data_IF_765145102118
#
_entry.id   IF_765145102118
#
_cell.length_a   1.000
_cell.length_b   1.000
_cell.length_c   1.000
_cell.angle_alpha   90.00
_cell.angle_beta   90.00
_cell.angle_gamma   90.00
#
_symmetry.space_group_name_H-M   'P 1'
#
loop_
_entity.id
_entity.type
_entity.pdbx_description
1 polymer ?
#
# COMPACT_ATOMS: atom_id res chain seq x y z
N UNK A 1 -34.98 -13.87 15.93
CA UNK A 1 -33.76 -13.59 16.29
C UNK A 1 -32.74 -14.13 16.21
N UNK A 2 -31.82 -13.02 15.24
CA UNK A 2 -30.58 -13.90 14.42
C UNK A 2 -29.75 -14.41 15.41
N UNK A 3 -29.40 -15.45 15.24
CA UNK A 3 -28.03 -16.35 15.73
C UNK A 3 -26.60 -15.65 14.95
N UNK A 4 -26.26 -14.89 15.76
CA UNK A 4 -24.82 -14.46 14.50
C UNK A 4 -24.10 -15.03 15.45
N UNK A 5 -22.88 -15.07 14.79
CA UNK A 5 -21.52 -16.00 15.27
C UNK A 5 -20.27 -15.14 15.32
N UNK A 6 -21.00 -13.50 15.60
CA UNK A 6 -19.72 -12.90 16.55
C UNK A 6 -19.33 -13.08 17.92
N UNK A 7 -20.36 -14.13 18.57
CA UNK A 7 -19.68 -14.83 19.80
C UNK A 7 -18.46 -16.53 19.47
N UNK A 8 -18.52 -16.15 18.42
CA UNK A 8 -17.64 -17.42 18.39
C UNK A 8 -16.19 -16.47 17.70
N UNK A 9 -16.26 -15.12 16.94
CA UNK A 9 -15.03 -14.61 17.20
C UNK A 9 -14.51 -13.17 18.10
N UNK A 10 -15.36 -13.09 18.43
CA UNK A 10 -15.42 -12.72 20.46
C UNK A 10 -16.23 -13.17 21.62
N UNK A 11 -15.53 -13.64 21.62
CA UNK A 11 -16.26 -14.45 23.12
C UNK A 11 -16.70 -13.59 24.14
N UNK A 12 -15.35 -12.69 24.43
CA UNK A 12 -15.77 -11.27 25.48
C UNK A 12 -16.81 -10.29 25.03
N UNK A 13 -17.20 -9.95 24.32
CA UNK A 13 -18.22 -8.65 23.82
C UNK A 13 -19.10 -8.87 24.42
N UNK A 14 -20.04 -10.00 24.60
CA UNK A 14 -21.41 -9.74 25.43
C UNK A 14 -21.30 -9.33 26.79
N UNK A 15 -19.80 -9.42 27.74
CA UNK A 15 -19.47 -8.78 29.35
C UNK A 15 -19.01 -7.08 28.79
N UNK A 16 -19.04 -6.87 27.60
CA UNK A 16 -18.35 -5.48 27.30
C UNK A 16 -18.60 -4.30 27.83
N UNK A 17 -18.28 -3.19 28.74
CA UNK A 17 -19.15 -2.04 28.82
C UNK A 17 -19.75 -1.40 28.16
N UNK A 18 -20.11 -1.54 26.91
CA UNK A 18 -20.99 -1.02 25.74
C UNK A 18 -22.09 -2.09 25.38
N UNK A 19 -21.83 -3.16 25.12
CA UNK A 19 -22.89 -4.35 25.75
C UNK A 19 -23.94 -4.28 26.27
N UNK A 20 -23.20 -4.10 28.04
CA UNK A 20 -24.21 -3.98 29.48
C UNK A 20 -24.95 -2.78 29.26
N UNK A 21 -24.21 -1.40 28.53
CA UNK A 21 -25.21 -0.42 28.58
C UNK A 21 -26.17 -0.20 27.82
N UNK A 22 -26.29 -1.13 26.33
CA UNK A 22 -27.28 -1.59 25.85
C UNK A 22 -28.21 -2.51 26.13
N UNK A 23 -28.24 -3.50 26.90
CA UNK A 23 -28.78 -4.28 27.40
C UNK A 23 -29.86 -3.53 28.41
N UNK A 24 -28.74 -2.84 29.39
CA UNK A 24 -29.51 -2.03 30.46
C UNK A 24 -30.02 -0.79 29.64
N UNK A 25 -30.45 -0.27 28.61
CA UNK A 25 -31.25 0.78 27.60
C UNK A 25 -32.37 0.24 27.08
N UNK A 26 -32.35 -1.40 26.95
CA UNK A 26 -33.33 -2.13 26.56
C UNK A 26 -34.18 -2.45 27.23
N UNK A 27 -34.21 -2.74 28.61
CA UNK A 27 -34.99 -3.20 29.60
C UNK A 27 -35.17 -2.27 30.14
N UNK A 28 -34.58 -1.13 30.18
CA UNK A 28 -35.71 0.34 30.77
C UNK A 28 -36.35 0.72 29.92
N UNK A 29 -36.72 0.33 28.35
CA UNK A 29 -37.33 0.72 27.05
C UNK A 29 -38.78 0.01 27.09
N UNK A 30 -38.32 -1.48 27.32
CA UNK A 30 -39.34 -2.30 26.81
C UNK A 30 -40.03 -2.68 28.13
N UNK A 31 -39.06 -2.71 29.46
CA UNK A 31 -39.56 -3.28 30.79
C UNK A 31 -39.74 -4.65 31.06
N UNK A 32 -39.14 -5.01 30.03
CA UNK A 32 -38.54 -6.83 30.25
C UNK A 32 -37.12 -6.77 30.43
N UNK A 33 -36.91 -8.03 30.86
CA UNK A 33 -35.15 -8.54 30.95
C UNK A 33 -35.19 -8.89 29.96
N UNK A 34 -33.59 -8.77 29.00
CA UNK A 34 -32.72 -9.42 28.44
C UNK A 34 -32.12 -10.68 28.90
N UNK A 35 -32.42 -11.96 28.55
CA UNK A 35 -32.04 -13.05 28.50
C UNK A 35 -30.49 -13.05 28.80
N UNK A 36 -30.13 -13.85 29.99
CA UNK A 36 -28.55 -13.46 29.98
C UNK A 36 -27.94 -14.59 29.60
N UNK A 37 -27.86 -14.44 28.33
CA UNK A 37 -27.33 -15.16 27.62
C UNK A 37 -26.23 -14.78 26.20
N UNK A 38 -25.17 -14.90 25.30
CA UNK A 38 -24.46 -14.58 24.40
C UNK A 38 -24.59 -13.60 23.75
N UNK A 39 -26.10 -14.71 22.93
CA UNK A 39 -26.90 -13.97 21.87
C UNK A 39 -27.99 -12.69 22.01
N UNK A 40 -28.16 -13.26 22.82
CA UNK A 40 -29.40 -11.84 23.26
C UNK A 40 -29.00 -10.77 23.43
N UNK A 41 -27.70 -10.98 24.30
CA UNK A 41 -27.15 -9.83 24.98
C UNK A 41 -26.25 -9.18 24.10
N UNK A 42 -25.67 -9.51 22.57
CA UNK A 42 -25.34 -8.83 21.94
C UNK A 42 -26.39 -8.54 20.73
N UNK A 43 -27.40 -8.49 20.63
CA UNK A 43 -28.43 -8.55 19.58
C UNK A 43 -28.97 -7.23 20.09
N UNK A 44 -29.12 -7.01 21.38
CA UNK A 44 -29.44 -5.34 21.88
C UNK A 44 -28.70 -4.95 21.51
N UNK A 45 -27.47 -5.22 21.33
CA UNK A 45 -26.00 -4.22 21.44
C UNK A 45 -26.34 -3.93 19.35
N UNK A 46 -26.91 -4.68 18.97
CA UNK A 46 -26.65 -5.10 17.28
C UNK A 46 -27.42 -3.46 16.95
N UNK A 47 -28.93 -4.27 17.99
CA UNK A 47 -30.11 -3.40 17.31
C UNK A 47 -29.80 -1.95 17.36
N UNK A 48 -29.16 -1.79 19.01
CA UNK A 48 -28.67 -0.37 19.41
C UNK A 48 -27.91 0.44 18.09
N UNK A 49 -27.00 -0.32 17.40
CA UNK A 49 -25.91 0.12 16.60
C UNK A 49 -26.61 0.33 15.17
N UNK A 50 -27.52 -0.79 15.05
CA UNK A 50 -28.55 -0.76 13.37
C UNK A 50 -29.65 0.73 13.66
N UNK A 51 -29.98 0.92 14.69
CA UNK A 51 -30.49 2.53 14.76
C UNK A 51 -29.69 3.93 14.06
N UNK A 52 -28.80 3.37 14.66
CA UNK A 52 -28.07 5.02 15.20
C UNK A 52 -27.39 5.26 13.82
N UNK A 53 -26.71 3.46 12.95
CA UNK A 53 -25.66 3.43 11.71
C UNK A 53 -26.18 3.31 10.53
N UNK A 54 -27.29 2.20 10.39
CA UNK A 54 -28.27 1.70 9.66
C UNK A 54 -29.73 2.49 9.55
N UNK A 55 -29.94 3.68 9.67
CA UNK A 55 -31.23 3.83 10.15
C UNK A 55 -31.95 3.96 8.83
N UNK A 56 -33.00 3.45 8.48
CA UNK A 56 -33.74 3.61 6.86
C UNK A 56 -34.11 4.84 6.69
N UNK A 57 -34.03 5.84 7.33
CA UNK A 57 -34.56 7.18 7.25
C UNK A 57 -33.10 8.04 6.73
N UNK A 58 -32.68 8.23 6.00
CA UNK A 58 -31.47 8.50 5.25
C UNK A 58 -30.81 9.78 6.05
N UNK A 59 -31.55 10.61 6.04
CA UNK A 59 -31.73 11.85 7.24
C UNK A 59 -31.30 11.69 8.21
N UNK A 60 -31.87 10.54 9.06
CA UNK A 60 -31.38 10.74 10.62
C UNK A 60 -29.98 9.77 10.52
N UNK A 61 -30.30 9.09 9.39
CA UNK A 61 -28.50 7.95 9.29
C UNK A 61 -27.30 9.27 8.89
N UNK A 62 -27.52 9.71 8.30
CA UNK A 62 -26.43 11.07 8.02
C UNK A 62 -26.08 11.87 9.15
N UNK A 63 -27.04 12.49 9.75
CA UNK A 63 -27.48 13.37 11.13
C UNK A 63 -26.80 12.23 12.35
N UNK A 64 -27.10 11.32 12.34
CA UNK A 64 -25.92 10.21 13.20
C UNK A 64 -25.10 10.32 13.07
N UNK A 65 -24.29 9.91 11.80
CA UNK A 65 -23.11 9.69 11.21
C UNK A 65 -22.34 10.76 11.67
N UNK A 66 -22.64 11.77 11.16
CA UNK A 66 -21.87 13.45 11.47
C UNK A 66 -22.02 13.65 12.88
N UNK A 67 -22.56 13.18 13.75
CA UNK A 67 -22.67 13.93 15.43
C UNK A 67 -21.78 12.44 16.14
N UNK A 68 -21.57 11.46 15.35
CA UNK A 68 -20.42 10.68 15.72
C UNK A 68 -18.89 10.64 14.89
N UNK A 69 -19.23 11.39 13.85
CA UNK A 69 -17.67 11.00 13.06
C UNK A 69 -16.42 11.78 14.08
N UNK A 70 -16.76 12.78 14.32
CA UNK A 70 -15.41 13.45 15.62
C UNK A 70 -15.25 12.73 16.48
N UNK A 71 -15.96 11.92 17.15
CA UNK A 71 -15.33 11.01 18.20
C UNK A 71 -14.66 9.88 17.52
N UNK A 72 -15.37 9.34 16.65
CA UNK A 72 -14.99 8.20 16.06
C UNK A 72 -13.37 9.16 15.66
N UNK A 73 -13.16 10.12 14.84
CA UNK A 73 -11.41 10.61 14.45
C UNK A 73 -10.63 10.81 15.72
N UNK A 74 -11.21 11.49 16.91
CA UNK A 74 -10.86 11.29 18.23
C UNK A 74 -10.11 10.30 18.49
N UNK A 75 -10.50 9.22 18.39
CA UNK A 75 -10.14 7.76 19.15
C UNK A 75 -9.39 7.39 17.75
N UNK A 76 -9.11 7.10 16.59
CA UNK A 76 -8.72 6.51 15.56
C UNK A 76 -7.61 7.23 14.76
N UNK A 77 -7.71 8.67 14.43
CA UNK A 77 -7.01 9.59 13.94
C UNK A 77 -5.29 9.80 14.95
N UNK A 78 -3.74 9.66 14.02
CA UNK A 78 -3.11 9.69 14.64
C UNK A 78 -3.19 11.47 14.82
N UNK A 79 -2.77 11.40 16.14
CA UNK A 79 -2.28 13.05 17.04
C UNK A 79 -1.16 13.72 16.90
N UNK A 80 -1.07 14.62 16.88
CA UNK A 80 0.31 15.05 16.17
C UNK A 80 1.30 15.48 16.85
N UNK A 81 1.11 15.07 18.05
CA UNK A 81 2.44 14.68 18.97
C UNK A 81 2.73 13.19 18.98
N UNK A 82 2.09 12.44 18.34
CA UNK A 82 2.43 10.80 18.09
C UNK A 82 3.26 10.94 16.65
N UNK A 83 3.82 12.25 15.93
CA UNK A 83 3.73 12.07 14.62
C UNK A 83 5.80 11.30 14.68
N UNK A 84 6.14 10.52 13.95
CA UNK A 84 7.27 9.53 14.51
C UNK A 84 8.26 10.88 13.31
N UNK A 85 9.53 10.63 14.15
CA UNK A 85 10.26 11.32 13.26
C UNK A 85 10.88 10.83 11.82
N UNK A 86 11.00 9.56 12.39
CA UNK A 86 10.86 8.45 10.83
C UNK A 86 10.42 9.11 9.37
N UNK A 87 9.33 9.46 9.60
CA UNK A 87 8.18 9.78 8.50
C UNK A 87 9.20 11.37 8.01
N UNK A 88 9.65 12.40 8.85
CA UNK A 88 10.08 13.28 8.04
C UNK A 88 11.69 12.66 7.75
N UNK A 89 12.07 11.54 8.35
CA UNK A 89 13.24 11.37 7.79
C UNK A 89 13.31 10.59 6.32
N UNK A 90 12.39 9.95 6.21
CA UNK A 90 11.63 9.34 5.13
C UNK A 90 11.30 10.61 3.93
N UNK A 91 10.74 11.44 4.28
CA UNK A 91 10.58 12.93 3.20
C UNK A 91 11.28 13.19 2.62
N UNK A 92 12.42 13.56 3.40
CA UNK A 92 14.18 14.06 3.74
C UNK A 92 15.15 13.05 2.36
N UNK A 93 15.00 12.00 2.91
CA UNK A 93 15.66 10.90 1.86
C UNK A 93 14.77 11.01 0.44
N UNK A 94 13.37 11.20 0.14
CA UNK A 94 12.83 11.21 -0.73
C UNK A 94 13.20 12.90 -1.74
N UNK A 95 13.40 13.85 -0.90
CA UNK A 95 14.27 15.13 -1.54
C UNK A 95 15.02 15.13 -1.83
N UNK A 96 16.22 14.03 -0.88
CA UNK A 96 17.66 14.05 -1.35
C UNK A 96 17.53 13.03 -3.14
N UNK A 97 16.94 12.18 -3.12
CA UNK A 97 16.97 11.21 -4.40
C UNK A 97 16.22 11.85 -5.18
N UNK A 98 15.89 12.81 -5.29
CA UNK A 98 15.70 14.15 -6.64
C UNK A 98 16.41 15.13 -6.33
N UNK A 99 17.56 15.32 -6.40
CA UNK A 99 18.69 16.28 -6.39
C UNK A 99 18.20 17.68 -5.26
N UNK A 100 17.76 17.11 -4.23
CA UNK A 100 17.27 18.67 -3.42
C UNK A 100 18.07 18.45 -2.11
N UNK A 101 19.00 18.77 -2.00
CA UNK A 101 19.88 18.67 -0.55
C UNK A 101 18.78 19.69 0.06
N UNK A 102 18.08 18.68 1.10
CA UNK A 102 17.28 19.08 2.29
C UNK A 102 18.03 18.52 3.65
N UNK A 103 18.48 19.34 4.15
CA UNK A 103 19.07 19.61 5.72
C UNK A 103 17.89 19.50 6.67
N UNK A 104 17.24 20.13 6.95
CA UNK A 104 15.96 19.99 7.45
C UNK A 104 15.03 20.96 7.30
N UNK A 105 13.92 20.11 7.23
CA UNK A 105 12.14 20.62 6.45
C UNK A 105 11.63 21.33 7.95
N UNK A 106 11.54 23.02 6.39
CA UNK A 106 11.32 23.82 7.87
C UNK A 106 9.80 23.98 8.65
N UNK A 107 8.93 24.64 9.76
CA UNK A 107 8.28 23.88 10.10
C UNK A 107 6.97 24.10 9.81
N UNK A 108 6.87 24.94 8.75
CA UNK A 108 5.06 25.25 8.09
C UNK A 108 5.35 24.22 7.12
N UNK A 109 6.32 23.99 6.75
CA UNK A 109 6.15 22.36 6.07
C UNK A 109 5.71 21.23 6.41
N UNK A 110 6.29 20.76 7.42
CA UNK A 110 6.22 19.50 8.31
C UNK A 110 4.77 19.82 8.84
N UNK A 111 4.27 20.67 9.34
CA UNK A 111 2.79 21.28 10.00
C UNK A 111 1.93 20.80 8.31
N UNK A 112 2.28 21.02 7.30
CA UNK A 112 1.43 20.72 6.12
C UNK A 112 1.67 19.62 5.80
N UNK A 113 2.53 18.82 6.09
CA UNK A 113 2.76 17.30 5.76
C UNK A 113 1.82 16.23 7.29
N UNK A 114 1.81 17.08 7.92
CA UNK A 114 1.15 16.54 9.38
C UNK A 114 -0.30 16.64 9.15
N UNK A 115 -0.96 17.79 8.21
CA UNK A 115 -2.32 17.90 8.07
C UNK A 115 -2.75 17.47 6.97
N UNK A 116 -1.49 16.83 5.82
CA UNK A 116 -2.16 16.25 4.89
C UNK A 116 -2.46 14.42 5.45
N UNK A 117 -1.63 14.40 6.20
CA UNK A 117 -1.93 12.42 6.59
C UNK A 117 -3.06 12.73 7.32
N UNK A 118 -3.36 13.43 8.17
CA UNK A 118 -4.38 13.86 8.97
C UNK A 118 -5.52 13.44 8.31
N UNK A 119 -5.73 14.54 7.19
CA UNK A 119 -6.97 14.02 5.92
C UNK A 119 -6.99 13.39 5.21
N UNK A 120 -6.06 12.56 4.85
CA UNK A 120 -5.98 11.45 4.05
C UNK A 120 -6.61 10.32 5.16
N UNK A 121 -6.06 9.98 6.50
CA UNK A 121 -6.70 9.24 7.65
C UNK A 121 -8.41 9.54 7.75
N UNK A 122 -8.48 10.40 7.49
CA UNK A 122 -10.13 10.63 7.65
C UNK A 122 -10.69 10.52 6.87
N UNK A 123 -10.20 10.82 5.02
CA UNK A 123 -10.86 10.48 4.26
C UNK A 123 -11.01 8.77 4.35
N UNK A 124 -9.93 7.90 4.21
CA UNK A 124 -9.69 6.67 4.39
C UNK A 124 -10.69 5.87 4.72
N UNK A 125 -10.49 6.38 6.53
CA UNK A 125 -11.46 6.02 7.59
C UNK A 125 -13.56 6.39 7.13
N UNK A 126 -13.30 7.81 6.33
CA UNK A 126 -15.19 7.94 5.95
C UNK A 126 -15.26 6.81 5.24
N UNK A 127 -14.54 6.59 3.99
CA UNK A 127 -15.22 5.56 2.93
C UNK A 127 -15.20 4.78 3.29
N UNK A 128 -14.74 3.52 4.77
CA UNK A 128 -15.19 2.57 5.19
C UNK A 128 -16.62 2.92 6.12
N UNK A 129 -16.80 4.34 7.24
CA UNK A 129 -17.63 4.23 7.53
C UNK A 129 -19.25 4.54 6.26
N UNK A 130 -18.98 5.28 5.54
CA UNK A 130 -19.96 6.14 4.25
C UNK A 130 -20.03 4.70 3.71
N UNK A 131 -19.32 3.44 3.07
CA UNK A 131 -19.71 1.93 2.78
C UNK A 131 -19.99 1.48 3.96
N UNK A 132 -19.91 1.02 4.87
CA UNK A 132 -20.74 0.08 5.80
C UNK A 132 -21.88 0.83 5.96
N UNK A 133 -21.75 2.03 6.25
CA UNK A 133 -23.09 2.40 6.71
C UNK A 133 -24.10 2.84 5.54
N UNK A 134 -24.25 2.59 3.64
CA UNK A 134 -24.53 2.64 3.24
C UNK A 134 -25.55 1.72 2.52
N UNK A 135 -26.99 1.63 2.08
CA UNK A 135 -27.62 0.89 1.35
C UNK A 135 -26.82 -0.15 0.15
N UNK A 136 -25.46 -0.29 -0.10
CA UNK A 136 -24.61 -1.03 -1.01
C UNK A 136 -24.06 -2.20 -0.34
N UNK A 137 -23.75 -1.70 0.79
CA UNK A 137 -23.30 -2.82 1.39
C UNK A 137 -24.11 -3.65 2.08
N UNK A 138 -24.91 -4.82 1.54
CA UNK A 138 -26.23 -5.62 1.47
C UNK A 138 -25.69 -6.66 2.71
N UNK A 139 -24.80 -6.75 3.54
CA UNK A 139 -24.13 -7.24 5.06
C UNK A 139 -25.50 -7.43 5.46
N UNK A 140 -25.87 -8.35 6.86
CA UNK A 140 -26.34 -7.79 7.74
C UNK A 140 -25.43 -7.24 9.05
N UNK A 141 -26.12 -6.29 10.26
CA UNK A 141 -25.48 -5.45 10.64
C UNK A 141 -24.24 -5.83 11.43
N UNK A 142 -24.50 -7.19 12.04
CA UNK A 142 -23.90 -7.75 13.07
C UNK A 142 -22.34 -7.94 11.87
N UNK A 143 -22.53 -8.25 10.79
CA UNK A 143 -21.11 -8.36 10.10
C UNK A 143 -20.54 -7.03 9.70
N UNK A 144 -21.25 -6.24 9.21
CA UNK A 144 -20.70 -4.72 9.71
C UNK A 144 -20.18 -4.11 10.24
N UNK A 145 -20.32 -4.39 11.90
CA UNK A 145 -20.01 -4.34 12.80
C UNK A 145 -18.90 -4.68 13.26
N UNK A 146 -18.80 -6.58 12.48
CA UNK A 146 -17.21 -6.85 12.51
C UNK A 146 -16.36 -6.25 11.55
N UNK A 147 -16.95 -6.32 10.29
CA UNK A 147 -15.63 -5.99 9.40
C UNK A 147 -15.45 -4.60 10.00
N UNK A 148 -16.24 -3.43 10.40
CA UNK A 148 -15.47 -2.16 11.14
C UNK A 148 -14.10 -2.79 12.03
N UNK A 149 -14.74 -3.50 13.65
CA UNK A 149 -13.89 -3.61 14.38
C UNK A 149 -12.70 -4.29 13.86
N UNK A 150 -12.37 -4.87 12.55
CA UNK A 150 -11.20 -5.82 12.48
C UNK A 150 -10.55 -4.68 11.37
N UNK A 151 -11.11 -3.65 10.55
CA UNK A 151 -10.42 -2.76 9.20
C UNK A 151 -9.77 -1.93 9.93
N UNK A 152 -10.59 -1.38 10.97
CA UNK A 152 -10.32 -0.37 12.08
C UNK A 152 -8.65 -0.60 12.99
N UNK A 153 -8.42 -1.66 12.67
CA UNK A 153 -7.16 -2.02 13.37
C UNK A 153 -6.24 -2.48 12.31
N UNK A 154 -6.17 -2.35 10.65
CA UNK A 154 -5.49 -2.73 9.81
C UNK A 154 -4.58 -1.30 8.89
N UNK A 155 -3.52 -1.23 9.21
CA UNK A 155 -2.74 0.33 7.64
C UNK A 155 -2.60 -0.66 7.25
N UNK A 156 -2.17 0.18 6.02
CA UNK A 156 -1.61 -0.22 4.70
C UNK A 156 -2.18 -1.89 4.40
N UNK A 157 -2.06 -2.46 2.74
CA UNK A 157 -1.57 -3.58 2.69
C UNK A 157 -0.68 -3.51 2.20
N UNK A 158 0.23 -4.84 2.64
CA UNK A 158 1.89 -4.71 1.82
C UNK A 158 1.61 -5.59 1.30
N UNK A 159 2.03 -5.53 0.26
CA UNK A 159 1.80 -6.63 -1.34
C UNK A 159 2.86 -7.88 -1.39
N UNK A 160 3.82 -6.82 -1.28
CA UNK A 160 5.12 -7.98 -0.99
C UNK A 160 5.29 -8.93 -0.10
N UNK A 161 4.61 -9.16 1.46
CA UNK A 161 4.31 -9.81 2.31
C UNK A 161 2.83 -10.62 2.24
N UNK A 162 2.04 -9.64 1.30
CA UNK A 162 0.66 -10.39 1.36
C UNK A 162 -0.12 -10.31 2.99
N UNK A 163 0.55 -9.82 3.20
CA UNK A 163 0.02 -9.04 4.90
C UNK A 163 -0.21 -7.62 5.14
N UNK A 164 -1.50 -7.49 5.99
CA UNK A 164 -1.30 -6.10 6.61
C UNK A 164 -0.98 -5.98 7.43
N UNK A 165 -0.19 -4.41 8.24
CA UNK A 165 0.40 -4.38 9.23
C UNK A 165 -0.59 -4.18 9.91
N UNK A 166 -0.19 -3.83 11.56
CA UNK A 166 -1.41 -3.68 12.58
C UNK A 166 -1.10 -2.08 12.60
N UNK A 167 -2.52 -1.17 12.84
CA UNK A 167 -2.33 0.31 13.35
C UNK A 167 -1.93 0.26 14.60
N UNK A 168 -1.18 1.52 14.87
CA UNK A 168 -0.55 1.71 16.41
C UNK A 168 -0.94 3.14 16.62
N UNK A 169 -0.56 3.82 17.58
CA UNK A 169 -0.84 5.11 17.82
C UNK A 169 0.46 6.15 17.15
N UNK A 170 1.55 6.11 16.61
CA UNK A 170 2.16 6.79 15.86
C UNK A 170 2.35 6.25 13.80
N UNK A 171 0.98 5.29 13.74
CA UNK A 171 0.72 5.20 12.34
C UNK A 171 0.30 6.39 11.67
N UNK A 172 1.15 6.65 10.62
CA UNK A 172 0.81 8.21 9.80
C UNK A 172 0.06 6.94 8.00
N UNK A 173 0.09 5.68 7.91
CA UNK A 173 -1.03 5.28 6.79
C UNK A 173 -1.86 5.46 6.90
N UNK A 174 -2.74 6.16 5.64
CA UNK A 174 -4.10 5.82 5.75
C UNK A 174 -4.76 4.30 5.67
N UNK A 175 -5.93 4.48 6.36
CA UNK A 175 -7.05 3.33 6.72
C UNK A 175 -6.74 2.38 4.96
N UNK A 176 -7.10 0.66 5.24
CA UNK A 176 -6.92 0.66 3.92
C UNK A 176 -8.05 0.70 2.89
N UNK A 177 -7.60 0.38 1.78
CA UNK A 177 -8.43 0.43 0.61
C UNK A 177 -9.75 -0.98 0.87
N UNK A 178 -10.72 -0.73 0.87
CA UNK A 178 -11.33 -1.61 0.57
C UNK A 178 -11.65 -2.73 -0.47
N UNK A 179 -11.51 -3.68 -0.14
CA UNK A 179 -11.80 -4.28 -1.48
C UNK A 179 -13.17 -5.26 -1.31
N UNK A 180 -14.32 -4.80 -2.20
CA UNK A 180 -15.19 -5.22 -1.72
C UNK A 180 -15.79 -6.76 -2.53
N UNK A 181 -15.16 -7.08 -3.17
CA UNK A 181 -15.36 -8.61 -3.43
C UNK A 181 -14.12 -9.64 -2.30
N UNK A 182 -13.15 -9.77 -2.01
CA UNK A 182 -12.94 -9.75 -0.81
C UNK A 182 -13.56 -9.88 0.69
N UNK A 183 -13.95 -8.57 1.12
CA UNK A 183 -15.04 -8.93 1.88
C UNK A 183 -16.27 -9.32 2.17
N UNK A 184 -17.16 -9.25 0.52
CA UNK A 184 -18.44 -10.09 -0.04
C UNK A 184 -18.56 -11.56 0.53
N UNK A 185 -17.18 -11.94 0.03
CA UNK A 185 -16.40 -13.64 0.17
C UNK A 185 -16.60 -14.11 1.68
N UNK A 186 -15.68 -13.04 2.41
CA UNK A 186 -15.85 -13.25 4.12
C UNK A 186 -17.18 -13.29 4.48
N UNK A 187 -18.38 -12.16 4.65
CA UNK A 187 -19.47 -11.96 4.66
C UNK A 187 -20.01 -13.75 4.58
N UNK A 188 -20.04 -13.99 3.15
CA UNK A 188 -20.81 -15.18 2.54
C UNK A 188 -20.15 -16.36 3.41
N UNK A 189 -18.85 -16.17 3.52
CA UNK A 189 -18.30 -17.77 4.34
C UNK A 189 -18.64 -17.67 6.03
N UNK A 190 -18.96 -16.44 6.11
CA UNK A 190 -19.45 -15.98 8.15
C UNK A 190 -20.92 -16.26 8.21
N UNK A 191 -21.58 -16.30 6.88
CA UNK A 191 -23.27 -16.51 6.81
C UNK A 191 -23.48 -18.26 6.30
N UNK A 192 -22.25 -18.56 5.35
CA UNK A 192 -22.37 -20.09 5.70
C UNK A 192 -21.90 -21.06 6.99
N UNK A 193 -20.97 -20.61 7.93
CA UNK A 193 -20.85 -21.35 9.24
C UNK A 193 -21.85 -21.13 10.08
N UNK A 194 -22.31 -19.76 9.97
CA UNK A 194 -24.03 -19.58 10.72
C UNK A 194 -24.89 -20.24 10.80
N UNK A 195 -25.02 -20.89 9.49
CA UNK A 195 -26.43 -21.38 8.64
C UNK A 195 -26.00 -23.03 8.99
N UNK A 196 -24.37 -23.27 9.06
CA UNK A 196 -23.82 -24.78 9.27
C UNK A 196 -22.73 -25.18 9.85
N UNK A 197 -22.54 -25.20 11.01
CA UNK A 197 -21.43 -25.13 12.07
C UNK A 197 -20.86 -26.25 12.02
N UNK A 198 -20.49 -27.50 10.99
CA UNK A 198 -19.70 -28.15 10.74
C UNK A 198 -18.31 -28.06 10.21
N UNK A 199 -17.23 -28.85 10.95
CA UNK A 199 -16.36 -29.24 10.16
C UNK A 199 -16.46 -29.33 8.44
N UNK A 200 -15.90 -28.08 7.57
CA UNK A 200 -15.70 -28.30 6.55
C UNK A 200 -14.43 -27.20 6.00
N UNK A 201 -14.82 -26.94 4.66
CA UNK A 201 -13.50 -26.12 4.37
C UNK A 201 -14.09 -24.38 4.49
N UNK A 202 -15.12 -24.39 4.69
CA UNK A 202 -15.51 -22.74 5.33
C UNK A 202 -15.53 -22.83 6.39
N UNK A 203 -15.61 -24.01 7.17
CA UNK A 203 -14.79 -23.67 8.84
C UNK A 203 -13.84 -23.48 8.64
N UNK A 204 -13.04 -24.14 8.30
CA UNK A 204 -11.40 -23.68 8.36
C UNK A 204 -11.00 -22.34 8.16
N UNK A 205 -11.51 -21.95 6.57
CA UNK A 205 -11.31 -20.67 6.63
C UNK A 205 -11.82 -19.21 7.17
N UNK A 206 -12.93 -19.67 7.76
CA UNK A 206 -13.21 -18.81 8.91
C UNK A 206 -12.57 -19.19 10.15
N UNK A 207 -11.59 -20.47 10.61
CA UNK A 207 -11.11 -20.26 11.68
C UNK A 207 -10.03 -19.22 11.43
N UNK A 208 -9.56 -19.09 10.32
CA UNK A 208 -8.49 -17.89 9.93
C UNK A 208 -8.88 -16.29 10.66
N UNK A 209 -7.70 -15.98 10.88
CA UNK A 209 -8.09 -14.70 11.26
C UNK A 209 -8.32 -13.22 10.70
N UNK A 210 -9.26 -13.01 10.72
CA UNK A 210 -9.80 -11.57 9.33
C UNK A 210 -8.61 -11.10 8.72
N UNK A 211 -7.74 -10.71 9.51
CA UNK A 211 -6.96 -9.58 8.08
C UNK A 211 -5.96 -11.14 7.65
N UNK A 212 -5.45 -11.81 8.40
CA UNK A 212 -5.14 -13.26 7.04
C UNK A 212 -5.69 -13.46 5.69
N UNK A 213 -7.14 -13.70 6.31
CA UNK A 213 -7.88 -14.28 5.05
C UNK A 213 -8.23 -12.95 4.29
N UNK A 214 -8.14 -11.90 4.80
CA UNK A 214 -8.82 -10.72 4.02
C UNK A 214 -7.19 -10.26 3.10
N UNK A 215 -6.37 -10.59 3.58
CA UNK A 215 -5.21 -10.08 2.87
C UNK A 215 -4.99 -11.29 1.85
N UNK A 216 -5.63 -12.63 2.21
CA UNK A 216 -5.09 -13.87 0.98
C UNK A 216 -5.92 -13.61 -0.21
N UNK A 217 -7.66 -12.95 -0.01
CA UNK A 217 -8.53 -12.61 -0.78
C UNK A 217 -8.08 -11.34 -1.49
N UNK A 218 -7.58 -10.99 -0.92
CA UNK A 218 -6.92 -9.40 -2.02
C UNK A 218 -5.97 -9.67 -2.85
N UNK A 219 -5.04 -10.51 -2.30
CA UNK A 219 -3.59 -11.02 -2.95
C UNK A 219 -4.03 -11.76 -4.49
N UNK A 220 -5.03 -12.55 -4.33
CA UNK A 220 -5.88 -13.76 -4.66
C UNK A 220 -6.78 -12.35 -6.00
N UNK A 221 -7.42 -11.68 -5.86
CA UNK A 221 -8.09 -10.72 -6.30
C UNK A 221 -7.01 -9.88 -7.43
N UNK A 222 -5.95 -9.56 -6.74
CA UNK A 222 -5.02 -8.51 -7.41
C UNK A 222 -4.19 -9.32 -8.41
N UNK A 223 -3.60 -11.06 -8.27
CA UNK A 223 -2.91 -11.62 -9.19
C UNK A 223 -3.97 -12.00 -9.99
N UNK A 224 -5.00 -12.07 -10.14
CA UNK A 224 -6.06 -11.92 -11.32
C UNK A 224 -5.78 -11.06 -11.92
N UNK A 225 -6.22 -10.10 -11.67
CA UNK A 225 -6.00 -8.75 -12.37
C UNK A 225 -4.39 -8.30 -12.79
N UNK A 226 -3.53 -9.36 -12.51
CA UNK A 226 -2.20 -9.46 -12.79
C UNK A 226 -1.94 -10.35 -14.01
N UNK A 227 -2.48 -11.47 -14.25
CA UNK A 227 -2.20 -12.38 -14.72
C UNK A 227 -1.91 -12.25 -16.68
N UNK A 228 -2.39 -10.92 -16.70
CA UNK A 228 -1.36 -10.08 -18.40
C UNK A 228 -0.19 -9.29 -18.00
N UNK A 229 0.25 -9.43 -17.34
CA UNK A 229 1.95 -8.76 -17.27
C UNK A 229 2.50 -8.79 -18.00
N UNK A 230 2.43 -9.87 -19.60
CA UNK A 230 2.94 -9.64 -20.46
C UNK A 230 2.43 -8.47 -21.79
N UNK A 231 1.51 -7.97 -20.96
CA UNK A 231 0.56 -6.41 -21.69
C UNK A 231 1.21 -5.60 -21.38
N UNK A 232 2.10 -5.36 -22.36
CA UNK A 232 3.03 -3.99 -22.11
C UNK A 232 2.43 -2.11 -23.29
N UNK A 233 1.22 -2.53 -23.82
CA UNK A 233 0.55 -2.04 -24.81
C UNK A 233 -0.75 -0.69 -23.49
N UNK A 234 -0.61 0.29 -23.76
CA UNK A 234 -1.41 0.92 -23.28
C UNK A 234 -0.96 2.39 -23.47
N UNK A 235 -1.82 3.39 -22.89
CA UNK A 235 -1.67 4.60 -22.84
C UNK A 235 -1.17 5.81 -21.72
N UNK A 236 -0.51 6.77 -21.78
CA UNK A 236 0.03 7.67 -21.14
C UNK A 236 -1.41 9.05 -20.93
N UNK A 237 -1.92 9.21 -19.32
CA UNK A 237 -2.79 9.83 -19.15
C UNK A 237 -2.08 11.10 -18.58
N UNK A 238 -2.40 12.13 -18.92
CA UNK A 238 -1.90 13.27 -18.36
C UNK A 238 -2.92 13.81 -17.47
N UNK A 239 -2.91 14.28 -16.11
CA UNK A 239 -3.74 14.97 -15.31
C UNK A 239 -3.07 16.67 -14.89
N UNK A 240 -3.69 17.63 -15.23
CA UNK A 240 -3.20 18.83 -15.57
C UNK A 240 -2.80 19.36 -13.82
N UNK A 241 -1.74 20.17 -14.01
CA UNK A 241 -1.71 20.72 -12.65
C UNK A 241 -2.81 22.00 -12.19
N UNK A 242 -3.30 22.08 -11.23
CA UNK A 242 -4.22 22.45 -9.95
C UNK A 242 -5.51 22.17 -10.66
N UNK A 243 -5.80 21.41 -11.43
CA UNK A 243 -7.12 20.71 -11.54
C UNK A 243 -7.89 19.76 -10.63
N UNK A 244 -8.58 20.54 -9.79
CA UNK A 244 -9.18 19.65 -8.78
C UNK A 244 -10.21 18.34 -9.48
N UNK A 245 -10.71 18.54 -10.90
CA UNK A 245 -11.27 17.32 -11.12
C UNK A 245 -10.49 16.11 -11.42
N UNK A 246 -9.11 16.83 -11.78
CA UNK A 246 -7.82 15.60 -12.59
C UNK A 246 -7.31 14.84 -11.27
N UNK A 247 -7.26 15.73 -9.72
CA UNK A 247 -7.04 15.15 -8.82
C UNK A 247 -7.82 13.81 -8.48
N UNK A 248 -9.24 14.24 -8.43
CA UNK A 248 -9.97 13.16 -7.95
C UNK A 248 -10.04 11.67 -8.99
N UNK A 249 -9.91 12.40 -9.96
CA UNK A 249 -10.04 11.67 -11.42
C UNK A 249 -8.39 10.55 -11.04
N UNK A 250 -7.43 11.20 -10.70
CA UNK A 250 -6.24 10.26 -10.79
C UNK A 250 -6.30 9.22 -9.67
N UNK A 251 -7.05 10.00 -8.41
CA UNK A 251 -7.06 8.91 -6.85
C UNK A 251 -8.31 7.72 -7.55
N UNK A 252 -8.84 8.47 -8.16
CA UNK A 252 -10.59 7.14 -8.49
C UNK A 252 -9.15 6.08 -9.23
N UNK A 253 -8.81 6.70 -10.20
CA UNK A 253 -8.10 5.82 -11.13
C UNK A 253 -6.79 4.50 -10.50
N UNK A 254 -6.38 4.88 -9.75
CA UNK A 254 -5.46 4.11 -8.77
C UNK A 254 -6.33 3.28 -7.62
N UNK A 255 -7.26 4.02 -7.20
CA UNK A 255 -7.37 3.72 -5.82
C UNK A 255 -7.61 1.47 -6.41
N UNK A 256 -7.58 1.02 -5.21
CA UNK A 256 -7.56 -0.20 -4.99
C UNK A 256 -6.72 -1.23 -5.94
N UNK A 257 -6.00 -0.77 -7.22
CA UNK A 257 -4.85 -1.16 -8.12
C UNK A 257 -3.91 -1.72 -7.42
N UNK A 258 -3.37 -1.62 -6.24
CA UNK A 258 -2.39 -2.27 -5.35
C UNK A 258 -0.86 -1.90 -6.33
N UNK A 259 -1.01 -0.47 -6.40
CA UNK A 259 0.46 0.18 -7.00
C UNK A 259 1.11 0.43 -6.10
N UNK A 260 1.30 0.55 -4.28
CA UNK A 260 1.65 1.01 -3.31
C UNK A 260 1.96 2.58 -3.62
N UNK A 261 1.51 3.29 -4.12
CA UNK A 261 1.93 4.36 -4.54
C UNK A 261 0.76 5.35 -3.38
N UNK A 262 1.49 6.66 -2.70
CA UNK A 262 0.70 6.95 -1.50
C UNK A 262 -0.37 7.89 -2.42
N UNK A 263 -0.14 8.29 -3.63
CA UNK A 263 -1.36 8.50 -4.30
C UNK A 263 -2.45 8.18 -4.77
N UNK A 264 -2.39 6.57 -4.98
CA UNK A 264 -3.54 5.75 -4.85
C UNK A 264 -4.17 5.64 -3.49
N UNK A 265 -3.74 5.75 -2.63
CA UNK A 265 -4.35 5.67 -0.86
C UNK A 265 -4.34 6.77 -0.30
N UNK A 266 -4.30 8.06 -0.63
CA UNK A 266 -4.22 9.55 -0.23
C UNK A 266 -5.07 10.46 -0.83
N UNK A 267 -5.83 10.82 -0.59
CA UNK A 267 -7.14 11.61 -1.44
C UNK A 267 -6.38 13.02 -1.47
N UNK A 268 -6.11 13.99 -0.15
CA UNK A 268 -5.58 14.97 -0.37
C UNK A 268 -3.82 14.98 -0.94
N UNK A 269 -3.59 13.47 -1.02
CA UNK A 269 -2.39 13.44 -1.44
C UNK A 269 -1.80 13.43 -2.44
N UNK A 270 -3.10 13.22 -3.55
CA UNK A 270 -3.64 13.27 -4.98
C UNK A 270 -3.61 14.66 -5.29
N UNK A 271 -4.67 15.08 -4.75
CA UNK A 271 -4.43 16.79 -4.59
C UNK A 271 -3.69 18.07 -4.63
N UNK A 272 -2.62 17.12 -3.21
CA UNK A 272 -1.60 17.99 -3.48
C UNK A 272 -0.60 18.15 -4.41
N UNK A 273 -0.23 16.64 -4.78
CA UNK A 273 0.86 16.41 -6.23
C UNK A 273 0.19 17.23 -7.20
N UNK A 274 -1.55 16.95 -7.74
CA UNK A 274 -1.41 17.59 -8.98
C UNK A 274 -1.61 19.65 -8.41
N UNK A 275 -1.92 20.01 -7.19
CA UNK A 275 -1.32 21.23 -7.45
C UNK A 275 -0.29 21.27 -7.44
N UNK A 276 0.72 21.01 -6.97
CA UNK A 276 2.28 20.62 -7.23
C UNK A 276 2.84 20.55 -8.65
N UNK A 277 2.13 20.14 -9.36
CA UNK A 277 2.77 20.17 -10.67
C UNK A 277 1.65 18.99 -11.34
N UNK A 278 1.59 18.22 -12.94
CA UNK A 278 1.35 17.68 -13.89
C UNK A 278 1.67 16.43 -13.47
N UNK A 279 0.37 15.52 -13.75
CA UNK A 279 0.62 13.97 -13.18
C UNK A 279 0.45 13.03 -14.41
N UNK A 280 1.56 12.14 -14.91
CA UNK A 280 1.60 11.18 -15.94
C UNK A 280 1.20 9.97 -15.44
N UNK A 281 -0.14 9.05 -15.50
CA UNK A 281 0.13 7.44 -15.69
C UNK A 281 -0.01 6.67 -17.04
N UNK A 282 1.09 5.92 -17.05
CA UNK A 282 0.63 4.69 -18.41
C UNK A 282 -0.28 3.55 -17.40
N UNK A 283 -1.25 3.19 -18.17
CA UNK A 283 -2.29 2.56 -18.07
C UNK A 283 -2.16 1.27 -18.74
N UNK A 284 -1.53 0.32 -18.65
CA UNK A 284 -1.66 -0.65 -19.71
C UNK A 284 -3.66 -1.77 -19.76
N UNK A 285 -3.10 -2.09 -20.82
CA UNK A 285 -4.85 -2.62 -21.98
C UNK A 285 -5.03 -3.95 -20.59
N UNK A 286 -6.57 -3.92 -20.23
CA UNK A 286 -7.07 -5.24 -19.55
C UNK A 286 -7.25 -6.24 -20.98
N UNK A 287 -7.87 -7.52 -20.77
CA UNK A 287 -8.17 -8.51 -21.47
C UNK A 287 -9.31 -8.04 -22.27
N UNK A 288 -9.85 -6.55 -22.00
CA UNK A 288 -10.58 -5.95 -23.30
C UNK A 288 -10.37 -4.59 -24.57
N UNK A 289 -8.85 -4.90 -23.74
CA UNK A 289 -8.32 -3.69 -24.75
C UNK A 289 -8.15 -2.32 -23.62
N UNK A 290 -9.02 -2.32 -22.57
CA UNK A 290 -9.22 -0.88 -22.34
C UNK A 290 -8.08 -0.48 -20.91
N UNK A 291 -7.27 1.01 -21.41
CA UNK A 291 -5.80 1.33 -20.47
C UNK A 291 -6.63 1.38 -19.49
N UNK A 292 -6.77 0.69 -18.65
CA UNK A 292 -7.17 0.86 -17.14
C UNK A 292 -6.13 0.03 -15.98
N UNK A 293 -5.01 -0.38 -16.49
CA UNK A 293 -3.97 -1.42 -15.21
C UNK A 293 -2.89 -0.22 -14.83
N UNK A 294 -2.74 0.89 -14.33
CA UNK A 294 -1.28 1.65 -14.12
C UNK A 294 -0.01 0.81 -13.64
N UNK A 295 0.95 1.24 -14.24
CA UNK A 295 2.23 0.19 -14.28
C UNK A 295 2.91 1.46 -13.84
N UNK A 296 2.91 2.75 -14.94
CA UNK A 296 4.34 3.91 -14.21
C UNK A 296 3.74 4.88 -13.73
N UNK A 297 4.06 5.73 -12.82
CA UNK A 297 3.80 6.97 -12.78
C UNK A 297 5.06 7.74 -12.92
N UNK A 298 4.66 9.06 -13.57
CA UNK A 298 5.58 10.39 -13.22
C UNK A 298 4.99 11.49 -12.73
N UNK A 299 5.59 12.00 -11.65
CA UNK A 299 4.89 13.33 -10.29
C UNK A 299 5.69 14.46 -11.12
N UNK A 300 5.18 15.38 -11.63
CA UNK A 300 6.15 16.41 -11.60
C UNK A 300 5.88 17.37 -10.55
N UNK A 301 7.15 18.49 -10.54
CA UNK A 301 6.94 20.08 -10.06
C UNK A 301 7.25 21.10 -11.25
N UNK A 302 5.75 21.31 -10.83
CA UNK A 302 5.63 22.69 -12.00
C UNK A 302 5.01 21.90 -13.72
N UNK A 303 5.99 22.54 -14.34
CA UNK A 303 5.34 21.93 -15.64
C UNK A 303 6.93 21.35 -16.58
N UNK A 304 7.81 21.68 -16.28
CA UNK A 304 9.15 21.42 -16.69
C UNK A 304 10.03 20.63 -15.81
N UNK A 305 10.01 20.12 -14.52
CA UNK A 305 10.46 19.56 -13.62
C UNK A 305 10.14 18.14 -13.19
N UNK A 306 10.64 17.11 -13.47
CA UNK A 306 10.45 15.66 -12.66
C UNK A 306 10.38 15.70 -11.54
N UNK A 307 9.36 15.71 -10.66
CA UNK A 307 9.23 15.08 -9.33
C UNK A 307 9.55 13.56 -9.13
N UNK A 308 9.40 12.66 -9.58
CA UNK A 308 9.81 11.59 -9.23
C UNK A 308 8.82 10.34 -10.24
N UNK A 309 9.80 9.64 -10.63
CA UNK A 309 9.51 8.58 -11.23
C UNK A 309 8.88 7.22 -10.84
N UNK A 310 7.94 6.62 -10.42
CA UNK A 310 7.45 4.86 -10.07
C UNK A 310 7.05 3.99 -11.14
N UNK A 311 7.04 2.96 -10.19
CA UNK A 311 6.58 1.42 -10.88
C UNK A 311 5.45 0.90 -9.62
N UNK A 312 5.34 -0.36 -9.76
CA UNK A 312 4.48 -0.87 -9.39
C UNK A 312 5.48 -2.30 -8.78
N UNK A 313 6.88 -2.29 -8.60
CA UNK A 313 7.06 -3.48 -7.95
C UNK A 313 7.53 -2.87 -6.84
N UNK A 314 8.33 -3.67 -5.77
CA UNK A 314 8.52 -3.21 -4.45
C UNK A 314 9.39 -2.30 -4.42
N UNK A 315 9.26 -1.17 -2.87
CA UNK A 315 9.66 0.45 -3.03
C UNK A 315 9.40 0.51 -4.18
N UNK A 316 8.36 0.85 -4.62
CA UNK A 316 8.07 1.43 -5.82
C UNK A 316 8.70 1.46 -7.38
N UNK A 317 9.54 0.46 -7.39
CA UNK A 317 10.59 0.38 -8.66
C UNK A 317 9.97 -0.01 -9.92
N UNK A 318 10.50 0.54 -11.18
CA UNK A 318 9.84 0.37 -12.37
C UNK A 318 10.18 -1.37 -12.69
N UNK A 319 8.93 -1.85 -13.40
CA UNK A 319 9.18 -3.01 -13.92
C UNK A 319 10.05 -3.14 -15.27
N UNK A 320 11.28 -4.15 -15.25
CA UNK A 320 12.09 -4.04 -16.41
C UNK A 320 11.20 -3.97 -17.83
N UNK A 321 10.41 -4.75 -17.94
CA UNK A 321 9.60 -4.70 -19.05
C UNK A 321 8.57 -3.50 -19.85
N UNK A 322 8.80 -2.42 -18.47
CA UNK A 322 8.33 -1.19 -18.86
C UNK A 322 9.25 -0.26 -19.14
N UNK A 323 10.27 -0.30 -19.10
CA UNK A 323 11.29 0.47 -19.39
C UNK A 323 12.01 1.46 -20.64
N UNK A 324 10.98 0.44 -21.58
CA UNK A 324 11.20 1.03 -22.98
C UNK A 324 10.37 1.82 -22.70
N UNK A 325 8.94 2.15 -22.48
CA UNK A 325 7.79 2.96 -22.44
C UNK A 325 8.19 4.13 -21.17
N UNK A 326 8.94 3.96 -20.17
CA UNK A 326 9.69 4.87 -19.50
C UNK A 326 10.55 5.95 -20.20
N UNK A 327 11.32 5.36 -20.87
CA UNK A 327 12.19 5.76 -21.45
C UNK A 327 11.66 6.43 -22.76
N UNK A 328 10.87 6.54 -23.54
CA UNK A 328 10.19 6.87 -24.52
C UNK A 328 9.45 8.16 -24.19
N UNK A 329 8.72 8.15 -23.06
CA UNK A 329 8.42 9.70 -22.14
C UNK A 329 8.79 10.39 -21.96
N UNK A 330 10.53 9.51 -21.10
CA UNK A 330 11.24 10.60 -20.73
C UNK A 330 11.77 11.31 -21.76
N UNK A 331 12.21 10.68 -22.70
CA UNK A 331 12.81 11.82 -23.94
C UNK A 331 12.03 12.62 -24.11
N UNK A 332 10.10 12.82 -23.66
CA UNK A 332 9.76 13.97 -24.06
C UNK A 332 9.85 15.37 -23.06
N UNK A 333 10.49 15.21 -21.54
CA UNK A 333 11.30 16.54 -20.92
C UNK A 333 12.51 16.19 -21.16
N UNK A 334 13.23 16.11 -22.23
CA UNK A 334 14.39 17.07 -22.83
C UNK A 334 15.70 16.57 -21.55
N UNK A 335 16.55 17.19 -21.21
CA UNK A 335 17.70 17.12 -20.04
C UNK A 335 17.01 16.77 -19.11
N UNK A 336 15.89 17.30 -18.36
CA UNK A 336 15.43 16.96 -17.28
C UNK A 336 15.36 15.24 -17.18
N UNK A 337 15.01 14.49 -18.42
CA UNK A 337 15.51 13.40 -18.08
C UNK A 337 16.56 12.87 -18.06
N UNK A 338 17.88 13.40 -18.40
CA UNK A 338 19.46 13.21 -18.17
C UNK A 338 19.58 12.40 -16.77
N UNK A 339 19.02 13.01 -15.73
CA UNK A 339 19.24 12.59 -14.76
C UNK A 339 18.40 11.18 -13.93
N UNK A 340 17.44 10.72 -15.05
CA UNK A 340 16.66 9.67 -15.24
C UNK A 340 16.82 8.54 -16.16
N UNK A 341 18.53 8.70 -16.87
CA UNK A 341 18.64 7.86 -17.96
C UNK A 341 19.70 6.78 -17.21
N UNK A 342 20.44 7.60 -16.13
CA UNK A 342 20.85 6.58 -15.39
C UNK A 342 20.38 5.14 -14.97
N UNK A 343 19.35 5.87 -14.10
CA UNK A 343 18.14 4.82 -13.01
C UNK A 343 17.77 3.95 -14.50
N UNK A 344 17.21 4.42 -15.61
CA UNK A 344 16.64 3.44 -16.31
C UNK A 344 17.77 2.34 -16.70
N UNK A 345 18.94 2.71 -17.36
CA UNK A 345 20.47 2.06 -18.07
C UNK A 345 20.56 1.31 -16.74
N UNK A 346 21.06 1.39 -15.30
CA UNK A 346 21.07 0.79 -14.06
C UNK A 346 20.23 -0.28 -14.01
N UNK A 347 18.81 -0.01 -14.35
CA UNK A 347 18.07 -0.95 -14.19
C UNK A 347 17.48 -2.23 -15.15
N UNK A 348 18.23 -1.62 -16.48
CA UNK A 348 18.20 -2.56 -17.69
C UNK A 348 19.35 -2.98 -17.77
N UNK A 349 20.64 -3.23 -17.09
CA UNK A 349 21.89 -4.01 -16.71
C UNK A 349 21.78 -4.95 -15.58
N UNK A 350 21.10 -4.51 -14.68
CA UNK A 350 20.49 -5.39 -13.44
C UNK A 350 19.79 -6.37 -14.29
N UNK A 351 18.42 -6.13 -14.84
CA UNK A 351 17.59 -7.34 -15.33
C UNK A 351 18.60 -7.93 -16.33
N UNK A 352 19.74 -7.50 -16.49
CA UNK A 352 20.16 -8.26 -17.85
C UNK A 352 21.08 -9.35 -17.22
N UNK A 353 21.29 -8.89 -15.94
CA UNK A 353 22.37 -10.11 -14.96
C UNK A 353 21.58 -10.79 -14.29
N UNK A 354 20.43 -10.88 -14.00
CA UNK A 354 19.33 -11.22 -13.32
C UNK A 354 19.22 -12.47 -14.77
N UNK A 355 18.57 -12.32 -15.40
CA UNK A 355 18.52 -13.39 -16.76
C UNK A 355 19.81 -14.26 -17.12
N UNK A 356 21.18 -13.51 -17.04
CA UNK A 356 22.24 -14.31 -17.49
C UNK A 356 22.32 -15.11 -16.29
N UNK A 357 22.04 -15.00 -15.07
CA UNK A 357 21.63 -15.72 -14.02
C UNK A 357 20.75 -16.96 -13.57
N UNK A 358 19.82 -17.33 -14.56
CA UNK A 358 18.63 -17.65 -14.71
C UNK A 358 19.12 -18.68 -15.33
N UNK A 359 20.22 -18.49 -16.69
CA UNK A 359 20.72 -19.06 -17.80
C UNK A 359 22.02 -20.04 -17.19
N UNK A 360 22.23 -19.87 -16.21
CA UNK A 360 23.57 -20.55 -15.89
C UNK A 360 25.16 -19.53 -16.47
N UNK A 361 24.62 -18.03 -17.48
CA UNK A 361 25.49 -17.87 -17.98
C UNK A 361 26.84 -17.00 -17.09
N UNK A 362 28.05 -17.24 -17.28
CA UNK A 362 29.03 -16.21 -16.55
C UNK A 362 29.22 -14.79 -17.01
N UNK A 363 28.89 -14.03 -15.53
CA UNK A 363 29.57 -12.84 -15.32
C UNK A 363 30.75 -12.79 -16.40
N UNK A 364 30.51 -11.47 -17.04
CA UNK A 364 31.66 -10.33 -17.84
C UNK A 364 32.96 -9.16 -16.65
N UNK A 365 33.51 -8.93 -17.11
CA UNK A 365 34.51 -8.24 -16.82
C UNK A 365 33.31 -6.67 -16.20
N UNK A 366 33.01 -5.79 -17.49
CA UNK A 366 31.69 -5.59 -17.26
C UNK A 366 30.73 -4.95 -16.42
N UNK A 367 29.54 -7.01 -16.71
CA UNK A 367 28.99 -7.17 -15.50
C UNK A 367 29.38 -7.04 -13.96
N UNK A 368 30.71 -7.45 -13.76
CA UNK A 368 31.05 -7.64 -12.40
C UNK A 368 31.58 -6.28 -11.30
N UNK A 369 31.77 -5.41 -12.88
CA UNK A 369 32.80 -3.98 -12.53
C UNK A 369 31.05 -3.22 -11.96
N UNK A 370 30.39 -3.62 -12.58
CA UNK A 370 28.58 -2.71 -12.17
C UNK A 370 27.88 -3.17 -11.29
N UNK A 371 28.24 -4.56 -10.72
CA UNK A 371 27.43 -5.29 -10.09
C UNK A 371 27.92 -4.83 -8.53
N UNK A 372 29.58 -4.97 -8.40
CA UNK A 372 30.31 -4.59 -7.36
C UNK A 372 30.78 -3.01 -6.88
N UNK A 373 29.68 -2.37 -7.90
CA UNK A 373 29.82 -0.72 -7.35
C UNK A 373 30.74 0.11 -8.02
N UNK A 374 31.96 -0.79 -8.70
CA UNK A 374 33.43 -0.38 -8.66
C UNK A 374 33.81 1.02 -9.17
N UNK A 375 32.96 1.30 -10.13
CA UNK A 375 32.99 2.86 -10.89
C UNK A 375 32.24 3.68 -10.40
N UNK A 376 30.75 3.49 -9.85
CA UNK A 376 30.00 3.97 -9.53
C UNK A 376 28.96 3.29 -8.97
N UNK A 377 27.92 4.17 -8.20
CA UNK A 377 26.82 3.16 -7.31
C UNK A 377 25.34 2.67 -8.48
N UNK A 378 25.25 2.23 -8.13
CA UNK A 378 23.71 1.54 -8.96
C UNK A 378 22.43 2.13 -8.68
N UNK A 379 22.07 2.70 -9.24
CA UNK A 379 20.94 4.09 -9.38
C UNK A 379 19.11 3.35 -9.91
N UNK A 380 18.35 3.16 -8.66
CA UNK A 380 16.95 2.61 -9.35
C UNK A 380 15.93 3.86 -8.95
N UNK A 381 14.72 3.27 -9.35
CA UNK A 381 13.46 4.06 -8.64
C UNK A 381 12.80 3.98 -7.99
N UNK A 382 13.17 2.81 -6.94
CA UNK A 382 12.95 2.98 -5.61
C UNK A 382 13.14 4.01 -4.64
N UNK A 383 12.76 3.89 -3.32
CA UNK A 383 13.97 4.06 -2.02
C UNK A 383 14.69 3.54 -1.35
N UNK A 384 14.82 2.18 -2.05
CA UNK A 384 16.06 1.11 -0.97
C UNK A 384 16.62 0.69 -2.30
N UNK A 385 17.99 0.16 -1.83
CA UNK A 385 19.09 -0.30 -2.68
C UNK A 385 18.21 -1.29 -3.44
N UNK A 386 18.43 -1.48 -4.64
CA UNK A 386 17.59 -2.63 -5.51
C UNK A 386 17.75 -3.91 -4.96
N UNK A 387 16.92 -4.53 -4.21
CA UNK A 387 17.20 -6.36 -3.70
C UNK A 387 18.55 -7.21 -4.74
N UNK A 388 18.41 -7.23 -5.79
CA UNK A 388 18.31 -8.08 -6.72
C UNK A 388 19.85 -8.22 -6.81
N UNK A 389 20.62 -6.67 -6.42
CA UNK A 389 21.99 -6.64 -6.24
C UNK A 389 22.67 -7.72 -4.96
N UNK A 390 21.83 -7.74 -4.14
CA UNK A 390 22.19 -8.16 -3.12
C UNK A 390 21.92 -10.25 -2.96
N UNK A 391 20.92 -10.24 -4.26
CA UNK A 391 20.62 -11.71 -4.47
C UNK A 391 21.52 -12.06 -5.89
N UNK A 392 22.16 -11.52 -7.11
CA UNK A 392 23.42 -11.46 -7.82
C UNK A 392 24.49 -11.60 -7.11
N UNK A 393 24.85 -11.47 -5.99
CA UNK A 393 26.17 -11.58 -5.44
C UNK A 393 26.05 -12.65 -4.38
N UNK A 394 25.13 -12.97 -4.07
CA UNK A 394 24.72 -14.17 -2.78
C UNK A 394 25.14 -15.51 -3.95
N UNK A 395 26.55 -16.12 -3.16
CA UNK A 395 27.14 -17.37 -3.61
C UNK A 395 28.20 -17.17 -4.67
N UNK A 396 28.24 -15.74 -5.31
CA UNK A 396 29.75 -15.93 -5.60
C UNK A 396 31.04 -15.61 -4.85
N UNK A 397 32.24 -16.19 -5.92
CA UNK A 397 32.93 -16.37 -5.00
C UNK A 397 33.99 -14.82 -5.23
N UNK A 398 33.96 -13.81 -4.67
CA UNK A 398 34.58 -12.30 -4.82
C UNK A 398 35.61 -12.65 -5.09
N UNK A 399 36.74 -13.51 -4.52
CA UNK A 399 38.07 -13.70 -5.04
C UNK A 399 38.49 -14.08 -6.31
N UNK A 400 37.94 -14.92 -7.50
CA UNK A 400 37.62 -15.12 -8.58
C UNK A 400 37.22 -13.95 -9.18
N UNK A 401 36.37 -13.38 -9.01
CA UNK A 401 35.94 -11.93 -9.74
C UNK A 401 36.82 -10.97 -9.75
N UNK A 402 37.29 -10.64 -8.50
CA UNK A 402 38.53 -9.89 -8.33
C UNK A 402 39.22 -10.21 -9.62
N UNK A 403 39.88 -11.71 -9.84
CA UNK A 403 40.81 -11.47 -10.83
C UNK A 403 40.17 -11.11 -12.67
N UNK A 404 38.62 -11.40 -12.67
CA UNK A 404 37.90 -11.01 -13.47
C UNK A 404 37.93 -9.09 -13.87
N UNK A 405 37.92 -9.26 -12.86
CA UNK A 405 37.39 -7.16 -12.53
C UNK A 405 38.69 -6.79 -12.79
N UNK A 406 39.90 -6.55 -11.99
CA UNK A 406 41.38 -6.56 -12.36
C UNK A 406 41.98 -6.93 -13.10
N UNK A 407 41.82 -7.91 -14.00
CA UNK A 407 42.40 -9.05 -15.48
C UNK A 407 43.69 -9.17 -14.27
N UNK A 408 43.74 -9.97 -13.35
CA UNK A 408 45.21 -10.36 -12.25
C UNK A 408 45.19 -11.63 -11.90
N UNK A 409 46.10 -12.01 -11.66
CA UNK A 409 46.44 -13.21 -11.10
C UNK A 409 46.84 -13.33 -9.30
N UNK A 410 46.21 -14.45 -9.15
CA UNK A 410 46.05 -14.90 -7.65
C UNK A 410 47.52 -14.00 -6.48
N UNK A 411 48.63 -13.73 -7.52
CA UNK A 411 49.50 -13.47 -7.02
C UNK A 411 49.69 -12.17 -6.83
N UNK A 412 48.85 -11.36 -8.04
CA UNK A 412 48.95 -10.07 -8.50
C UNK A 412 48.18 -9.25 -6.91
N UNK A 413 47.41 -9.98 -5.99
CA UNK A 413 46.52 -9.52 -5.37
C UNK A 413 46.92 -9.20 -3.74
N UNK A 414 46.84 -7.55 -3.31
CA UNK A 414 47.32 -7.73 -2.11
C UNK A 414 46.40 -7.66 -0.95
N UNK A 415 46.76 -8.32 -0.30
CA UNK A 415 45.23 -8.21 1.31
C UNK A 415 45.47 -7.39 2.31
N UNK A 416 46.91 -7.27 2.08
CA UNK A 416 47.67 -5.90 3.28
C UNK A 416 48.54 -5.53 2.75
N UNK A 417 48.50 -3.78 3.26
CA UNK A 417 49.63 -3.23 2.66
C UNK A 417 50.56 -3.75 2.73
N UNK A 418 51.76 -4.57 3.37
CA UNK A 418 52.95 -5.02 3.24
C UNK A 418 52.93 -5.78 2.27
N UNK A 419 51.53 -6.18 1.57
CA UNK A 419 51.97 -7.35 0.08
C UNK A 419 52.20 -6.67 -0.92
N UNK A 420 51.90 -5.16 -0.82
CA UNK A 420 51.88 -3.94 -2.08
C UNK A 420 53.43 -4.06 -2.16
N UNK A 421 53.42 -4.37 -4.03
CA UNK A 421 54.98 -4.69 -4.46
C UNK A 421 54.59 -4.05 -6.07
N UNK A 422 55.54 -3.64 -6.55
CA UNK A 422 55.65 -2.78 -8.28
C UNK A 422 54.62 -3.97 -9.26
N UNK A 423 54.33 -5.59 -9.09
CA UNK A 423 53.40 -6.28 -9.55
C UNK A 423 51.96 -6.12 -8.93
N UNK A 424 51.63 -5.83 -7.88
CA UNK A 424 50.16 -5.68 -7.34
C UNK A 424 49.25 -4.47 -8.38
N UNK A 425 48.21 -5.09 -8.78
CA UNK A 425 47.09 -4.71 -9.74
C UNK A 425 45.43 -4.22 -8.76
N UNK A 426 46.00 -5.36 -7.95
CA UNK A 426 44.51 -4.98 -6.76
C UNK A 426 44.79 -5.33 -5.20
#
# INVERSE_FOLDING_TARGET
>A
MEKHPLHLKNPELQTSPEVNRAVKREESREGEKVPNNPSERIEAYMDRLENIFLNPDERKRERNLEMFRDKIYDALIIKRENFPDSYFELQKRIARERGQAVEEIPENVREQMIDTVIEDQKHSLDEIIDYLSSNDATYPAWFKYYAWTQLIKLSQFDKERGEFKKRTATTVAPFPTLHYGPLAAIADLYQQVKDDNKDSEARREFDKKFPALYAELIAKSLAETVENREEIRGEWVKYEQGDSKAAETLFRSLKGKGTGWCTADGRTTAETQIESGDFYVYYTNDTQGNPVQPRLAIRMEGKDRIGEVRGILPHQGVEPVMAEVLDTKLGEFGTEADAYRKKSEDMRILTALEKKRENDESFTKEDLVFLYEINSTIEGFGYQKDPRIAELRQGRNTEEDILIIFECTREEIAHVPSQINENTKA
#
